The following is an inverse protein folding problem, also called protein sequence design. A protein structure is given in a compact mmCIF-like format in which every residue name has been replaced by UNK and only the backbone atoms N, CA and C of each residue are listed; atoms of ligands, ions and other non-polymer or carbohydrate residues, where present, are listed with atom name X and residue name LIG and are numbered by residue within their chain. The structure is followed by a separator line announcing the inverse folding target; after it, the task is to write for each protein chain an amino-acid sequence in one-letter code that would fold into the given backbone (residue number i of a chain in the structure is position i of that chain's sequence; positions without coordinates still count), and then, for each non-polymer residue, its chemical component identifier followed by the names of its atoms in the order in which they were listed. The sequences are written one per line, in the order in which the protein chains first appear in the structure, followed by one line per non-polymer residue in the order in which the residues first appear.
data_IF_606007204583
#
_entry.id   IF_606007204583
#
_cell.length_a   1.000
_cell.length_b   1.000
_cell.length_c   1.000
_cell.angle_alpha   90.00
_cell.angle_beta   90.00
_cell.angle_gamma   90.00
#
_symmetry.space_group_name_H-M   'P 1'
#
loop_
_entity.id
_entity.type
_entity.pdbx_description
1 polymer ?
#
# COMPACT_ATOMS: atom_id res chain seq x y z
N UNK A 1 19.34 42.68 30.50
CA UNK A 1 17.99 43.29 29.41
C UNK A 1 17.94 42.14 28.22
N UNK A 2 17.60 40.84 28.50
CA UNK A 2 17.57 39.33 27.33
C UNK A 2 15.99 39.99 26.69
N UNK A 3 15.92 40.51 25.56
CA UNK A 3 15.06 40.17 24.67
C UNK A 3 14.50 38.77 24.07
N UNK A 4 12.81 38.98 24.06
CA UNK A 4 12.41 37.34 23.71
C UNK A 4 12.49 37.57 22.38
N UNK A 5 12.72 36.01 22.10
CA UNK A 5 13.17 35.04 20.75
C UNK A 5 11.71 35.14 20.08
N UNK A 6 11.77 35.78 18.70
CA UNK A 6 10.33 35.44 17.89
C UNK A 6 9.79 34.03 17.96
N UNK A 7 8.66 33.98 17.78
CA UNK A 7 7.96 32.63 17.26
C UNK A 7 8.47 31.94 15.56
N UNK A 8 8.74 30.78 15.93
CA UNK A 8 9.44 29.96 14.50
C UNK A 8 8.05 29.68 13.47
N UNK A 9 8.39 29.77 12.51
CA UNK A 9 7.19 29.58 11.66
C UNK A 9 6.82 28.09 11.46
N UNK A 10 5.39 28.22 11.71
CA UNK A 10 4.79 26.81 11.88
C UNK A 10 5.06 25.83 9.95
N UNK A 11 5.91 25.13 10.54
CA UNK A 11 6.11 23.96 9.30
C UNK A 11 5.02 23.18 9.20
N UNK A 12 4.09 23.29 8.70
CA UNK A 12 3.13 22.51 8.15
C UNK A 12 3.03 21.56 7.01
N UNK A 13 4.00 20.96 6.75
CA UNK A 13 3.71 19.85 5.62
C UNK A 13 5.31 19.49 5.65
N UNK A 14 5.93 18.84 7.00
CA UNK A 14 6.89 17.77 7.20
C UNK A 14 6.10 16.21 6.87
N UNK A 15 5.10 15.55 7.78
CA UNK A 15 4.71 14.71 7.53
C UNK A 15 4.77 13.24 6.85
N UNK A 16 3.92 14.41 5.49
CA UNK A 16 3.49 13.15 4.21
C UNK A 16 4.62 12.64 3.79
N UNK A 17 5.86 13.52 3.67
CA UNK A 17 6.91 13.28 2.69
C UNK A 17 7.64 12.35 3.77
N UNK A 18 7.51 12.13 5.00
CA UNK A 18 8.44 11.72 5.81
C UNK A 18 7.44 10.16 5.96
N UNK A 19 6.08 9.83 5.75
CA UNK A 19 5.84 8.12 5.70
C UNK A 19 5.79 7.85 3.80
N UNK A 20 6.72 8.27 3.08
CA UNK A 20 7.01 8.28 1.70
C UNK A 20 8.12 7.79 2.44
N UNK A 21 8.79 8.25 2.81
CA UNK A 21 10.01 7.62 3.05
C UNK A 21 10.40 6.85 4.37
N UNK A 22 9.87 6.67 4.93
CA UNK A 22 9.65 5.72 6.63
C UNK A 22 9.79 3.93 5.82
N UNK A 23 9.22 4.01 4.90
CA UNK A 23 8.84 2.83 4.18
C UNK A 23 10.35 1.78 3.71
N UNK A 24 11.66 2.91 3.80
CA UNK A 24 12.87 2.45 3.61
C UNK A 24 13.92 2.81 4.63
N UNK A 25 14.62 1.88 5.22
CA UNK A 25 15.84 2.32 6.06
C UNK A 25 16.74 2.19 4.53
N UNK A 26 17.67 2.79 4.12
CA UNK A 26 18.18 2.98 3.68
C UNK A 26 19.25 4.32 3.91
N UNK A 27 21.37 4.04 4.21
CA UNK A 27 21.68 4.50 4.75
C UNK A 27 21.92 5.83 3.28
N UNK A 28 22.38 7.31 4.24
CA UNK A 28 22.69 8.19 3.47
C UNK A 28 23.88 8.11 2.17
N UNK A 29 23.82 8.68 1.34
CA UNK A 29 24.61 8.89 0.26
C UNK A 29 24.48 10.30 -0.36
N UNK A 30 25.12 10.87 -0.58
CA UNK A 30 24.85 12.88 -1.05
C UNK A 30 24.54 12.97 -2.92
N UNK A 31 23.74 13.60 -2.98
CA UNK A 31 23.22 14.46 -4.10
C UNK A 31 23.98 14.72 -4.98
N UNK A 32 23.93 14.79 -6.42
CA UNK A 32 22.59 15.80 -6.42
C UNK A 32 21.89 15.60 -7.86
N UNK A 33 20.87 16.18 -8.25
CA UNK A 33 20.13 16.88 -9.10
C UNK A 33 18.85 17.33 -9.03
N UNK A 34 18.52 18.44 -8.37
CA UNK A 34 17.26 18.93 -8.71
C UNK A 34 17.04 19.28 -10.04
N UNK A 35 16.29 18.17 -11.23
CA UNK A 35 15.31 18.33 -11.77
C UNK A 35 14.09 17.34 -12.00
N UNK A 36 13.11 18.40 -11.47
CA UNK A 36 11.62 17.85 -12.03
C UNK A 36 11.43 17.08 -13.65
N UNK A 37 10.29 16.07 -12.74
CA UNK A 37 9.11 15.79 -13.54
C UNK A 37 9.85 14.32 -14.38
N UNK A 38 10.24 13.02 -13.88
CA UNK A 38 10.58 12.33 -14.75
C UNK A 38 9.51 11.63 -15.97
N UNK A 39 9.07 12.78 -16.28
CA UNK A 39 8.17 12.39 -17.70
C UNK A 39 8.83 10.97 -18.14
N UNK A 40 8.05 9.92 -18.40
CA UNK A 40 8.65 8.73 -18.86
C UNK A 40 8.08 9.12 -20.92
N UNK A 41 9.70 8.84 -21.36
CA UNK A 41 9.29 8.83 -22.77
C UNK A 41 7.92 7.65 -22.87
N UNK A 42 6.99 8.55 -23.74
CA UNK A 42 5.33 7.51 -24.19
C UNK A 42 5.60 6.66 -25.01
N UNK A 43 7.23 6.19 -25.06
CA UNK A 43 7.14 4.71 -25.92
C UNK A 43 7.56 3.43 -24.67
N UNK A 44 6.20 3.07 -24.52
CA UNK A 44 5.94 1.40 -23.68
C UNK A 44 5.61 1.74 -22.10
N UNK A 45 5.47 2.77 -21.52
CA UNK A 45 5.44 2.30 -20.38
C UNK A 45 3.73 3.06 -19.49
N UNK A 46 3.10 2.66 -18.67
CA UNK A 46 1.66 3.27 -18.30
C UNK A 46 2.09 4.64 -17.58
N UNK A 47 1.50 5.42 -17.46
CA UNK A 47 2.26 6.96 -16.75
C UNK A 47 0.98 6.90 -15.20
N UNK A 48 1.57 7.03 -14.21
CA UNK A 48 0.92 7.00 -12.54
C UNK A 48 0.27 8.32 -12.44
N UNK A 49 0.85 9.24 -12.93
CA UNK A 49 0.74 10.82 -13.02
C UNK A 49 0.16 10.87 -14.30
N UNK A 50 -0.52 12.47 -14.01
CA UNK A 50 -0.46 12.85 -15.19
C UNK A 50 0.36 14.25 -15.83
N UNK A 51 -0.23 14.91 -16.86
CA UNK A 51 0.90 16.26 -16.81
C UNK A 51 0.80 17.32 -15.66
N UNK A 52 -0.43 17.47 -14.97
CA UNK A 52 -0.23 18.18 -13.46
C UNK A 52 0.06 17.81 -12.44
N UNK A 53 0.38 16.52 -12.04
CA UNK A 53 0.91 15.45 -11.01
C UNK A 53 -0.26 15.10 -10.07
N UNK A 54 -1.24 15.12 -10.46
CA UNK A 54 -2.33 13.87 -10.36
C UNK A 54 -2.51 12.66 -10.61
N UNK A 55 -2.98 11.35 -9.66
CA UNK A 55 -3.26 10.34 -10.15
C UNK A 55 -3.80 10.45 -11.52
N UNK A 56 -3.13 9.38 -12.35
CA UNK A 56 -4.13 9.28 -13.92
C UNK A 56 -4.99 8.29 -13.52
N UNK A 57 -6.17 8.34 -14.37
CA UNK A 57 -7.10 7.93 -14.65
C UNK A 57 -6.94 5.92 -14.70
N UNK A 58 -6.02 5.39 -14.78
CA UNK A 58 -5.77 4.38 -15.17
C UNK A 58 -5.60 3.80 -13.55
N UNK A 59 -5.16 4.71 -12.90
CA UNK A 59 -4.64 4.55 -11.26
C UNK A 59 -5.03 4.38 -10.87
N UNK A 60 -6.12 5.65 -10.55
CA UNK A 60 -7.03 5.54 -9.87
C UNK A 60 -7.77 4.47 -10.05
N UNK A 61 -8.52 4.04 -10.83
CA UNK A 61 -9.38 2.86 -11.39
C UNK A 61 -8.49 1.67 -10.31
N UNK A 62 -7.63 1.94 -10.42
CA UNK A 62 -7.13 0.64 -9.85
C UNK A 62 -7.00 0.80 -8.08
N UNK A 63 -6.70 2.08 -7.98
CA UNK A 63 -6.81 2.18 -6.85
C UNK A 63 -8.31 2.08 -5.99
N UNK A 64 -9.59 2.24 -6.50
CA UNK A 64 -10.99 1.87 -6.55
C UNK A 64 -10.96 0.80 -6.14
N UNK A 65 -10.40 -0.28 -7.22
CA UNK A 65 -10.39 -1.62 -6.63
C UNK A 65 -9.71 -2.23 -5.26
N UNK A 66 -8.59 -1.15 -5.18
CA UNK A 66 -7.94 -2.12 -3.63
C UNK A 66 -8.67 -1.34 -2.16
N UNK A 67 -8.90 -0.02 -2.64
CA UNK A 67 -9.93 0.76 -1.54
C UNK A 67 -10.82 0.00 -1.16
N UNK A 68 -11.50 -0.22 -2.66
CA UNK A 68 -12.84 -1.38 -2.61
C UNK A 68 -12.60 -3.04 -1.28
N UNK A 69 -11.78 -3.42 -1.28
CA UNK A 69 -11.19 -4.20 -0.63
C UNK A 69 -11.36 -4.50 0.98
N UNK A 70 -10.81 -2.94 1.41
CA UNK A 70 -11.13 -2.94 2.65
C UNK A 70 -11.91 -1.80 3.54
N UNK A 71 -12.75 -1.57 2.54
CA UNK A 71 -13.41 0.08 2.96
C UNK A 71 -14.90 -0.24 3.30
N UNK A 72 -15.27 0.18 4.74
CA UNK A 72 -16.83 0.10 4.84
C UNK A 72 -18.08 1.25 4.28
N UNK A 73 -19.03 1.34 3.72
CA UNK A 73 -19.56 0.07 3.28
C UNK A 73 -18.90 -0.41 2.65
N UNK A 74 -18.52 -2.18 2.26
CA UNK A 74 -18.37 -3.02 1.35
C UNK A 74 -18.64 -2.41 -0.54
N UNK A 75 -17.54 -2.19 -1.48
CA UNK A 75 -17.79 -1.65 -2.42
C UNK A 75 -19.43 -2.70 -3.53
N UNK A 76 -20.05 -2.23 -4.33
CA UNK A 76 -21.00 -2.64 -5.08
C UNK A 76 -20.24 -3.20 -6.16
N UNK A 77 -19.86 -4.85 -6.56
CA UNK A 77 -19.60 -4.67 -7.47
C UNK A 77 -20.75 -5.52 -8.94
N UNK A 78 -20.30 -4.56 -9.81
CA UNK A 78 -21.37 -4.85 -11.08
C UNK A 78 -20.96 -6.48 -11.44
N UNK A 79 -21.79 -6.64 -12.42
CA UNK A 79 -22.02 -7.45 -13.48
C UNK A 79 -20.83 -7.82 -14.34
N UNK A 80 -20.13 -6.98 -14.86
CA UNK A 80 -18.75 -6.30 -15.85
C UNK A 80 -17.40 -6.19 -14.91
N UNK A 81 -17.49 -6.86 -13.43
CA UNK A 81 -16.67 -6.11 -12.45
C UNK A 81 -15.81 -4.85 -12.31
N UNK A 82 -16.98 -3.78 -12.89
CA UNK A 82 -16.89 -2.50 -12.03
C UNK A 82 -16.69 -2.17 -11.15
N UNK A 83 -16.08 -2.09 -9.97
CA UNK A 83 -16.38 -1.32 -8.52
C UNK A 83 -16.94 0.00 -8.33
N UNK A 84 -17.92 0.16 -8.02
CA UNK A 84 -18.75 1.07 -7.45
C UNK A 84 -18.45 1.61 -5.95
N UNK A 85 -17.66 2.26 -5.68
CA UNK A 85 -17.34 2.84 -4.09
C UNK A 85 -18.41 3.79 -3.62
N UNK A 86 -19.16 3.16 -2.45
CA UNK A 86 -20.29 4.37 -1.95
C UNK A 86 -19.92 5.60 -1.44
N UNK A 87 -20.55 6.85 -1.99
CA UNK A 87 -20.22 8.34 -1.25
C UNK A 87 -20.39 8.02 0.59
N UNK A 88 -19.17 8.56 0.73
CA UNK A 88 -18.69 8.18 2.15
C UNK A 88 -17.89 7.40 2.78
N UNK A 89 -17.83 6.07 2.15
CA UNK A 89 -17.16 4.96 2.59
C UNK A 89 -15.75 5.30 2.96
N UNK A 90 -15.26 4.89 3.84
CA UNK A 90 -13.97 5.27 4.38
C UNK A 90 -13.16 3.49 5.04
N UNK A 91 -12.03 3.74 5.24
CA UNK A 91 -11.56 2.70 5.94
C UNK A 91 -11.21 2.65 7.08
N UNK A 92 -11.82 1.49 7.84
CA UNK A 92 -11.83 1.63 9.57
C UNK A 92 -10.39 1.29 10.02
N UNK A 93 -10.11 1.94 11.21
CA UNK A 93 -8.77 1.16 11.42
C UNK A 93 -8.36 -0.49 10.88
N UNK A 94 -8.83 -1.60 11.29
CA UNK A 94 -8.93 -2.63 11.39
C UNK A 94 -8.70 -2.74 9.19
N UNK A 95 -9.21 -2.40 8.94
CA UNK A 95 -9.54 -1.87 7.26
C UNK A 95 -7.77 -1.29 7.01
N UNK A 96 -7.64 -0.27 7.54
CA UNK A 96 -6.45 0.09 7.37
C UNK A 96 -5.15 -0.74 7.62
N UNK A 97 -4.91 -1.46 8.78
CA UNK A 97 -4.45 -2.40 9.38
C UNK A 97 -4.00 -3.53 8.37
N UNK A 98 -5.29 -4.46 7.62
CA UNK A 98 -5.72 -5.07 6.70
C UNK A 98 -4.48 -4.72 5.14
N UNK A 99 -4.87 -3.45 4.97
CA UNK A 99 -3.91 -2.76 3.87
C UNK A 99 -2.21 -2.84 3.95
N UNK A 100 -2.02 -2.37 5.02
CA UNK A 100 -1.16 -2.15 4.97
C UNK A 100 -0.29 -3.60 5.63
N UNK A 101 -1.11 -4.21 5.71
CA UNK A 101 -0.08 -5.44 5.83
C UNK A 101 -0.64 -6.33 4.50
N UNK A 102 -1.43 -5.96 3.37
CA UNK A 102 -1.37 -6.55 2.53
C UNK A 102 0.12 -6.15 1.65
N UNK A 103 0.09 -5.04 1.65
CA UNK A 103 0.63 -4.41 1.05
C UNK A 103 2.86 -3.89 1.59
N UNK A 104 2.46 -3.94 3.19
CA UNK A 104 4.13 -3.79 3.33
C UNK A 104 4.92 -5.10 4.14
N UNK A 105 3.39 -6.11 4.54
CA UNK A 105 3.96 -7.14 5.17
C UNK A 105 3.22 -7.30 6.81
N UNK A 106 3.36 -6.02 7.08
CA UNK A 106 3.16 -5.37 8.50
C UNK A 106 1.78 -4.54 8.43
N UNK A 107 1.11 -4.11 9.58
CA UNK A 107 0.84 -3.38 10.01
C UNK A 107 1.18 -1.74 10.58
N UNK A 108 0.80 -0.88 10.26
CA UNK A 108 1.21 0.49 10.34
C UNK A 108 1.54 0.53 12.45
N UNK A 109 2.20 1.39 12.86
CA UNK A 109 2.62 1.40 14.22
C UNK A 109 1.76 2.64 14.31
N UNK A 110 1.31 2.93 15.61
CA UNK A 110 0.40 3.73 15.65
C UNK A 110 1.13 5.27 16.39
N UNK A 111 2.04 5.02 16.15
CA UNK A 111 2.83 6.89 15.24
C UNK A 111 2.21 6.93 13.91
N UNK A 112 2.35 5.81 13.18
CA UNK A 112 2.86 5.75 11.62
C UNK A 112 1.13 6.61 11.46
N UNK A 113 -0.05 5.64 12.33
CA UNK A 113 -1.28 6.20 12.14
C UNK A 113 -2.09 7.10 12.24
N UNK A 114 -1.28 8.12 13.43
CA UNK A 114 -2.04 9.10 13.94
C UNK A 114 -1.42 10.08 12.94
N UNK A 115 -0.27 10.39 12.20
CA UNK A 115 0.32 11.16 10.65
C UNK A 115 -0.21 11.16 9.70
N UNK A 116 -1.39 9.87 8.89
CA UNK A 116 -2.13 9.31 8.36
C UNK A 116 -3.39 10.38 8.66
N UNK A 117 -3.87 10.24 10.10
CA UNK A 117 -5.03 10.94 10.14
C UNK A 117 -5.22 12.38 10.29
N UNK A 118 -3.56 13.05 10.97
CA UNK A 118 -3.34 14.12 10.81
C UNK A 118 -3.08 15.05 9.58
N UNK A 119 -2.89 14.14 8.48
CA UNK A 119 -2.35 14.62 7.25
C UNK A 119 -2.48 14.34 6.53
N UNK A 120 -3.94 13.61 6.25
CA UNK A 120 -5.23 13.06 4.90
C UNK A 120 -6.55 13.38 5.18
N UNK A 121 -7.20 13.60 4.06
CA UNK A 121 -8.53 13.82 4.46
C UNK A 121 -9.11 12.12 5.47
N UNK A 122 -9.76 12.49 6.49
CA UNK A 122 -10.39 11.39 7.34
C UNK A 122 -11.65 11.86 7.80
N UNK A 123 -12.71 10.51 8.08
CA UNK A 123 -13.99 11.22 8.21
C UNK A 123 -13.90 11.71 9.82
N UNK A 124 -14.96 12.62 10.38
CA UNK A 124 -14.88 12.71 12.25
C UNK A 124 -14.40 11.85 12.96
N UNK A 125 -14.73 10.22 12.97
CA UNK A 125 -13.97 9.45 13.33
C UNK A 125 -12.53 8.98 13.52
N UNK A 126 -12.02 9.83 12.45
CA UNK A 126 -10.51 9.46 12.49
C UNK A 126 -10.23 7.98 11.30
N UNK A 127 -11.48 8.12 10.12
CA UNK A 127 -11.25 6.89 9.03
C UNK A 127 -10.61 7.53 8.03
N UNK A 128 -9.68 6.54 7.41
CA UNK A 128 -9.42 7.04 6.28
C UNK A 128 -10.21 6.91 4.87
N UNK A 129 -11.03 8.13 4.54
CA UNK A 129 -11.59 8.43 3.21
C UNK A 129 -11.58 7.90 1.73
N UNK A 130 -11.54 7.39 0.95
CA UNK A 130 -11.71 7.23 -0.28
C UNK A 130 -10.11 8.64 -0.99
N UNK A 131 -10.63 9.86 -0.92
CA UNK A 131 -10.32 10.88 -1.03
C UNK A 131 -9.11 10.91 -0.24
N UNK A 132 -8.93 11.05 0.81
CA UNK A 132 -7.77 10.55 1.58
C UNK A 132 -6.42 9.33 0.97
N UNK A 133 -7.13 8.45 0.83
CA UNK A 133 -6.10 7.23 0.14
C UNK A 133 -5.59 7.93 -1.17
N UNK A 134 -6.41 8.55 -1.88
CA UNK A 134 -5.86 9.19 -3.21
C UNK A 134 -4.84 9.99 -2.93
N UNK A 135 -4.68 10.71 -2.04
CA UNK A 135 -3.63 12.07 -1.42
C UNK A 135 -2.60 11.44 -1.27
N UNK A 136 -2.70 10.24 -0.23
CA UNK A 136 -1.47 8.85 -0.27
C UNK A 136 -0.85 8.96 -1.03
N UNK A 137 -1.38 8.10 -2.04
CA UNK A 137 -0.79 7.42 -3.41
C UNK A 137 0.08 9.03 -4.55
N UNK A 138 -0.61 10.08 -4.43
CA UNK A 138 -0.08 10.86 -5.31
C UNK A 138 1.00 11.21 -4.64
N UNK A 139 1.11 11.40 -3.00
CA UNK A 139 2.45 11.99 -2.57
C UNK A 139 3.21 11.28 -2.78
N UNK A 140 3.23 9.43 -2.57
CA UNK A 140 3.94 8.66 -2.30
C UNK A 140 4.37 8.84 -3.75
N UNK A 141 3.58 8.74 -5.10
CA UNK A 141 4.01 8.61 -6.26
C UNK A 141 4.88 9.67 -6.75
N UNK A 142 4.64 10.82 -6.24
CA UNK A 142 5.59 11.55 -6.74
C UNK A 142 6.51 11.93 -5.97
N UNK A 143 7.24 11.25 -4.77
CA UNK A 143 8.15 10.86 -4.38
C UNK A 143 8.63 9.40 -4.99
N UNK A 144 8.18 8.62 -4.75
CA UNK A 144 9.15 7.36 -5.46
C UNK A 144 7.46 6.38 -6.21
N UNK A 145 7.75 6.58 -7.46
CA UNK A 145 6.81 5.92 -8.21
C UNK A 145 7.12 3.85 -8.53
N UNK A 146 7.80 3.89 -7.83
CA UNK A 146 8.40 2.59 -7.92
C UNK A 146 8.11 2.08 -6.70
N UNK A 147 7.78 2.51 -5.72
CA UNK A 147 6.84 1.91 -4.66
C UNK A 147 5.43 2.11 -4.98
N UNK A 148 4.98 2.51 -5.35
CA UNK A 148 3.50 2.58 -5.85
C UNK A 148 3.45 1.48 -6.72
N UNK A 149 4.76 1.28 -7.44
CA UNK A 149 4.04 -0.24 -8.33
C UNK A 149 4.73 -1.78 -8.02
N UNK A 150 5.51 -1.64 -6.48
CA UNK A 150 5.26 -2.78 -5.58
C UNK A 150 4.06 -2.82 -5.24
N UNK A 151 2.98 -1.73 -4.38
CA UNK A 151 1.75 -1.87 -3.70
C UNK A 151 0.78 -2.48 -5.01
N UNK A 152 0.84 -1.87 -6.20
CA UNK A 152 0.35 -2.62 -7.45
C UNK A 152 0.40 -4.16 -7.74
N UNK A 153 1.81 -4.26 -7.57
CA UNK A 153 1.95 -5.53 -8.01
C UNK A 153 1.33 -6.70 -6.80
N UNK A 154 1.38 -6.29 -5.59
CA UNK A 154 1.11 -6.92 -4.52
C UNK A 154 -0.51 -7.47 -4.37
N UNK A 155 -1.54 -6.18 -4.81
CA UNK A 155 -2.74 -6.46 -5.17
C UNK A 155 -2.80 -7.38 -6.38
N UNK A 156 -1.87 -7.39 -7.28
CA UNK A 156 -2.20 -8.45 -8.31
C UNK A 156 -1.85 -7.63 -9.40
N UNK A 157 -2.10 -6.31 -9.84
CA UNK A 157 -1.67 -6.00 -10.93
C UNK A 157 -0.76 -6.08 -11.45
N UNK A 158 -0.35 -5.94 -13.19
CA UNK A 158 0.63 -5.85 -13.80
C UNK A 158 1.34 -4.34 -14.13
N UNK A 159 2.32 -4.03 -14.76
CA UNK A 159 3.08 -3.07 -15.21
C UNK A 159 1.87 -2.42 -16.24
N UNK A 160 1.28 -2.59 -16.26
CA UNK A 160 -0.09 -2.00 -17.48
C UNK A 160 -0.89 -1.85 -16.92
N UNK A 161 -0.92 -1.95 -15.83
CA UNK A 161 -2.47 -1.46 -14.39
C UNK A 161 -3.91 -2.12 -15.19
N UNK A 162 -3.42 -4.12 -15.65
CA UNK A 162 -4.21 -4.97 -15.57
C UNK A 162 -4.15 -6.05 -13.95
N UNK A 163 -5.38 -6.60 -13.78
CA UNK A 163 -5.54 -7.69 -12.75
C UNK A 163 -5.36 -8.20 -13.40
N UNK A 164 -3.92 -8.72 -13.55
CA UNK A 164 -3.37 -10.17 -13.78
C UNK A 164 -3.78 -11.22 -12.70
N UNK A 165 -5.07 -12.21 -12.80
CA UNK A 165 -4.92 -13.09 -11.80
C UNK A 165 -3.46 -14.39 -11.77
N UNK A 166 -2.39 -13.79 -11.01
CA UNK A 166 -1.70 -14.48 -11.03
C UNK A 166 -2.11 -15.46 -9.85
N UNK A 167 -2.31 -16.57 -9.88
CA UNK A 167 -2.09 -17.62 -9.21
C UNK A 167 -1.82 -17.80 -7.95
N UNK A 168 -2.50 -18.17 -6.73
CA UNK A 168 -2.58 -18.99 -5.58
C UNK A 168 -1.29 -19.63 -5.78
N UNK A 169 -0.28 -19.49 -5.78
CA UNK A 169 1.13 -20.66 -5.25
C UNK A 169 0.94 -21.08 -3.63
N UNK A 170 -0.49 -21.79 -3.69
CA UNK A 170 -0.41 -22.37 -2.61
C UNK A 170 0.95 -23.32 -2.73
N UNK A 171 1.97 -22.74 -2.11
CA UNK A 171 2.96 -23.82 -1.62
C UNK A 171 2.55 -24.36 -0.36
N UNK A 172 1.66 -25.45 -0.56
CA UNK A 172 1.84 -26.73 -0.23
C UNK A 172 2.82 -26.90 1.34
N UNK A 173 2.58 -26.56 2.50
CA UNK A 173 3.41 -27.08 3.75
C UNK A 173 2.81 -28.08 3.42
N UNK A 174 4.15 -28.95 2.94
CA UNK A 174 4.46 -30.25 3.55
C UNK A 174 5.55 -30.20 4.42
N UNK A 175 5.03 -30.37 5.69
CA UNK A 175 5.40 -31.11 6.88
C UNK A 175 4.99 -32.28 6.34
N UNK A 176 5.93 -33.29 5.88
CA UNK A 176 5.95 -34.28 5.91
C UNK A 176 6.77 -34.69 7.13
N UNK A 177 6.22 -35.08 8.15
CA UNK A 177 5.96 -36.08 9.26
C UNK A 177 7.38 -36.51 9.19
N UNK A 178 8.60 -36.76 10.78
CA UNK A 178 9.55 -37.57 10.89
C UNK A 178 9.20 -39.19 10.78
N UNK A 179 10.51 -39.78 10.40
CA UNK A 179 10.36 -40.87 10.06
C UNK A 179 9.99 -41.53 11.42
N UNK A 180 8.72 -42.49 11.73
CA UNK A 180 8.68 -43.08 13.14
C UNK A 180 9.45 -44.05 13.54
N UNK A 181 10.21 -44.49 14.31
CA UNK A 181 11.29 -45.86 14.60
C UNK A 181 10.50 -47.06 15.06
N UNK A 182 10.77 -48.12 13.95
CA UNK A 182 10.33 -49.19 13.58
C UNK A 182 10.04 -49.80 14.91
N UNK A 183 8.53 -50.86 15.39
CA UNK A 183 9.26 -51.33 16.78
C UNK A 183 8.98 -52.96 16.40
N UNK A 184 10.40 -53.65 16.85
CA UNK A 184 10.52 -54.43 16.91
C UNK A 184 8.81 -55.85 17.54
N UNK A 185 8.70 -56.57 16.38
CA UNK A 185 7.91 -57.50 16.72
C UNK A 185 8.33 -58.93 16.02
N UNK A 186 9.14 -59.84 16.47
CA UNK A 186 9.71 -61.64 16.72
C UNK A 186 8.03 -62.32 16.37
N UNK A 187 8.22 -63.24 15.91
CA UNK A 187 7.31 -64.30 15.56
C UNK A 187 6.90 -64.86 14.56
N UNK A 188 7.09 -66.08 13.64
CA UNK A 188 7.57 -67.03 13.76
C UNK A 188 6.23 -67.80 13.29
N UNK A 189 6.84 -69.25 12.54
CA UNK A 189 6.04 -70.15 12.01
C UNK A 189 5.85 -70.52 10.88
N UNK A 190 5.45 -71.93 10.17
CA UNK A 190 5.33 -72.49 9.45
C UNK A 190 5.51 -72.02 7.54
N UNK A 191 5.88 -73.34 7.12
CA UNK A 191 6.31 -74.83 6.41
C UNK A 191 7.46 -75.15 6.37
#
# INVERSE_FOLDING_TARGET
MSLPLPPSPIKMNRSLEEFARVQSPRPETPEPDSRQGRRNPRAAGVQLLDDDGDISFQLEACLKQIFGKYCTPPPTILHNGVVVIHEGAYMSSEGLDAWATATNGQAFTDEAVEDIIESLDVTEDGCLTYKGFIQLYQSQTAVDEEETWKDLSAHGFDRTLKLVASRREDTDTDFSVPPTPNPEFEAEEAS
#
